data_IF_506882506889
#
_entry.id   IF_506882506889
#
_cell.length_a   1.000
_cell.length_b   1.000
_cell.length_c   1.000
_cell.angle_alpha   90.00
_cell.angle_beta   90.00
_cell.angle_gamma   90.00
#
_symmetry.space_group_name_H-M   'P 1'
#
loop_
_entity.id
_entity.type
_entity.pdbx_description
1 polymer ?
#
# COMPACT_ATOMS: atom_id res chain seq x y z
N UNK A 1 8.58 13.02 -24.12
CA UNK A 1 8.86 12.33 -22.55
C UNK A 1 9.43 10.85 -23.05
N UNK A 2 10.93 11.20 -22.65
CA UNK A 2 11.93 9.78 -23.19
C UNK A 2 11.65 8.15 -23.29
N UNK A 3 10.35 8.60 -21.96
CA UNK A 3 10.78 6.89 -21.26
C UNK A 3 9.05 6.27 -21.11
N UNK A 4 8.47 6.95 -21.68
CA UNK A 4 6.91 6.22 -22.05
C UNK A 4 6.85 5.97 -23.67
N UNK A 5 5.85 5.08 -23.35
CA UNK A 5 5.03 4.61 -24.53
C UNK A 5 3.71 5.36 -25.26
N UNK A 6 3.96 5.32 -26.55
CA UNK A 6 2.99 6.32 -27.61
C UNK A 6 1.23 6.44 -26.86
N UNK A 7 1.30 5.45 -25.94
CA UNK A 7 -0.15 4.86 -25.04
C UNK A 7 0.03 5.57 -23.33
N UNK A 8 1.52 6.21 -23.19
CA UNK A 8 1.31 6.40 -22.30
C UNK A 8 2.25 5.58 -21.18
N UNK A 9 2.57 4.27 -21.31
CA UNK A 9 3.12 3.44 -20.22
C UNK A 9 4.55 3.55 -20.05
N UNK A 10 5.02 3.61 -19.29
CA UNK A 10 6.29 3.86 -18.72
C UNK A 10 6.72 2.13 -18.99
N UNK A 11 7.60 2.13 -19.48
CA UNK A 11 8.56 1.00 -19.91
C UNK A 11 9.92 0.89 -18.20
N UNK A 12 10.25 1.59 -18.01
CA UNK A 12 11.00 1.70 -16.59
C UNK A 12 10.18 2.56 -15.35
N UNK A 13 9.66 1.36 -14.79
CA UNK A 13 8.88 1.98 -13.61
C UNK A 13 10.08 3.03 -12.50
N UNK A 14 11.24 2.70 -12.51
CA UNK A 14 11.68 3.66 -11.58
C UNK A 14 12.10 4.81 -11.62
N UNK A 15 11.49 5.21 -13.61
CA UNK A 15 11.21 6.37 -14.41
C UNK A 15 9.85 6.81 -14.93
N UNK A 16 9.41 6.12 -13.84
CA UNK A 16 7.73 6.19 -13.80
C UNK A 16 7.54 7.80 -13.56
N UNK A 17 6.27 8.63 -14.05
CA UNK A 17 5.90 9.77 -13.50
C UNK A 17 4.95 9.22 -12.93
N UNK A 18 4.34 7.74 -12.86
CA UNK A 18 2.95 7.57 -11.95
C UNK A 18 3.22 6.92 -10.65
N UNK A 19 3.39 7.82 -9.36
CA UNK A 19 4.23 7.74 -8.63
C UNK A 19 2.82 7.53 -7.13
N UNK A 20 2.49 7.21 -6.46
CA UNK A 20 1.92 7.33 -5.03
C UNK A 20 2.45 7.20 -4.25
N UNK A 21 2.59 8.02 -3.26
CA UNK A 21 3.63 8.03 -1.81
C UNK A 21 3.10 8.05 -0.93
N UNK A 22 3.33 7.65 0.71
CA UNK A 22 2.18 8.18 1.84
C UNK A 22 3.70 7.47 2.41
N UNK A 23 3.20 8.40 3.74
CA UNK A 23 4.01 7.77 5.47
C UNK A 23 3.31 6.71 5.89
N UNK A 24 3.61 5.90 6.59
CA UNK A 24 3.47 4.51 7.14
C UNK A 24 4.49 4.09 8.49
N UNK A 25 4.11 4.44 9.56
CA UNK A 25 5.40 4.43 10.81
C UNK A 25 5.90 5.17 10.38
N UNK A 26 5.93 6.37 10.13
CA UNK A 26 7.07 7.44 9.80
C UNK A 26 7.89 7.44 9.24
N UNK A 27 7.77 6.00 8.18
CA UNK A 27 8.59 6.10 6.85
C UNK A 27 8.00 6.57 5.72
N UNK A 28 8.91 6.80 4.84
CA UNK A 28 8.37 6.67 3.17
C UNK A 28 8.33 6.09 2.73
N UNK A 29 6.79 5.15 1.98
CA UNK A 29 6.36 4.41 0.77
C UNK A 29 6.11 5.30 -0.38
N UNK A 30 7.06 4.88 -0.82
CA UNK A 30 6.62 5.46 -3.02
C UNK A 30 6.38 4.12 -3.66
N UNK A 31 5.68 4.12 -4.33
CA UNK A 31 4.81 3.27 -5.39
C UNK A 31 4.78 3.29 -6.56
N UNK A 32 5.74 3.31 -7.27
CA UNK A 32 5.71 3.28 -9.02
C UNK A 32 4.76 2.36 -9.95
N UNK A 33 4.34 3.11 -10.61
CA UNK A 33 2.66 2.06 -11.42
C UNK A 33 3.67 2.88 -12.92
N UNK A 34 3.34 1.67 -14.01
CA UNK A 34 3.22 1.88 -15.41
C UNK A 34 2.61 2.57 -16.23
N UNK A 35 1.39 3.26 -15.62
CA UNK A 35 0.23 3.91 -16.29
C UNK A 35 -0.48 4.98 -15.34
N UNK A 36 -0.82 5.96 -15.59
CA UNK A 36 -1.96 6.73 -14.59
C UNK A 36 -3.04 5.37 -14.36
N UNK A 37 -3.53 4.86 -15.48
CA UNK A 37 -4.63 3.69 -15.30
C UNK A 37 -4.13 3.24 -13.84
N UNK A 38 -3.09 2.44 -14.05
CA UNK A 38 -3.13 1.66 -12.29
C UNK A 38 -2.87 2.31 -11.53
N UNK A 39 -2.47 3.17 -11.37
CA UNK A 39 -2.33 4.63 -10.39
C UNK A 39 -3.71 4.97 -9.80
N UNK A 40 -4.65 5.52 -10.64
CA UNK A 40 -5.90 5.65 -10.84
C UNK A 40 -6.74 4.39 -9.89
N UNK A 41 -6.56 3.12 -10.68
CA UNK A 41 -7.33 2.18 -10.16
C UNK A 41 -6.71 1.73 -8.52
N UNK A 42 -5.72 1.75 -8.45
CA UNK A 42 -5.08 1.80 -7.02
C UNK A 42 -5.17 2.66 -6.09
N UNK A 43 -5.73 4.10 -6.30
CA UNK A 43 -6.21 4.91 -5.39
C UNK A 43 -7.62 4.32 -5.17
N UNK A 44 -8.34 4.23 -5.91
CA UNK A 44 -9.85 3.88 -6.62
C UNK A 44 -10.27 2.98 -4.80
N UNK A 45 -9.25 1.81 -5.07
CA UNK A 45 -9.36 0.28 -4.98
C UNK A 45 -8.93 0.27 -2.85
N UNK A 46 -7.91 1.37 -3.24
CA UNK A 46 -7.37 1.68 -1.65
C UNK A 46 -7.56 1.29 -0.33
N UNK A 47 -8.91 1.83 0.06
CA UNK A 47 -9.56 1.92 1.04
C UNK A 47 -9.76 0.44 1.15
N UNK A 48 -10.69 0.20 0.15
CA UNK A 48 -11.83 -1.28 -0.05
C UNK A 48 -10.59 -2.14 0.52
N UNK A 49 -9.74 -2.47 -0.19
CA UNK A 49 -8.63 -3.08 0.15
C UNK A 49 -8.11 -3.35 1.39
N UNK A 50 -7.83 -2.28 2.25
CA UNK A 50 -7.45 -2.21 3.70
C UNK A 50 -8.35 -2.59 4.61
N UNK A 51 -9.58 -2.57 4.28
CA UNK A 51 -10.84 -2.88 5.47
C UNK A 51 -11.51 -4.27 4.92
N UNK A 52 -11.30 -4.78 4.06
CA UNK A 52 -11.04 -6.18 3.66
C UNK A 52 -10.44 -6.90 4.38
N UNK A 53 -8.70 -6.47 4.22
CA UNK A 53 -7.36 -7.48 4.82
C UNK A 53 -7.30 -6.94 6.41
N UNK A 54 -8.16 -6.04 6.58
CA UNK A 54 -7.74 -4.99 8.03
C UNK A 54 -8.87 -6.55 8.59
N UNK A 55 -10.23 -6.67 8.16
CA UNK A 55 -11.47 -7.68 8.59
C UNK A 55 -10.80 -8.92 8.24
N UNK A 56 -10.65 -9.69 7.59
CA UNK A 56 -9.91 -10.91 7.79
C UNK A 56 -8.75 -11.45 8.38
N UNK A 57 -8.16 -10.49 9.33
CA UNK A 57 -6.93 -10.61 10.03
C UNK A 57 -7.85 -10.79 11.19
N UNK A 58 -8.53 -9.57 11.33
CA UNK A 58 -9.60 -9.38 12.99
C UNK A 58 -10.49 -10.65 12.83
N UNK A 59 -11.44 -11.06 11.94
CA UNK A 59 -12.20 -12.44 12.04
C UNK A 59 -11.51 -13.56 12.22
N UNK A 60 -10.33 -14.04 11.78
CA UNK A 60 -9.46 -14.46 11.77
C UNK A 60 -8.60 -14.86 13.49
N UNK A 61 -8.46 -13.90 13.79
CA UNK A 61 -7.38 -13.94 15.33
C UNK A 61 -7.99 -12.98 16.35
N UNK A 62 -8.55 -12.13 15.84
CA UNK A 62 -9.10 -11.32 16.94
C UNK A 62 -8.79 -10.01 17.75
N UNK A 63 -7.36 -10.18 16.93
CA UNK A 63 -6.67 -9.11 17.24
C UNK A 63 -6.67 -7.49 16.11
N UNK A 64 -6.52 -6.72 16.72
CA UNK A 64 -6.30 -5.29 15.87
C UNK A 64 -5.39 -4.98 15.72
N UNK A 65 -4.71 -5.39 14.45
CA UNK A 65 -3.17 -5.06 13.91
C UNK A 65 -3.20 -3.79 12.91
N UNK A 66 -2.11 -3.13 13.21
CA UNK A 66 -1.79 -1.88 11.96
C UNK A 66 -1.72 -3.17 10.50
N UNK A 67 -2.17 -3.12 9.81
CA UNK A 67 -1.90 -3.62 8.29
C UNK A 67 -2.12 -2.97 7.00
N UNK A 68 -1.70 -1.82 7.64
CA UNK A 68 -1.63 -0.58 6.93
C UNK A 68 -0.47 -1.03 5.55
N UNK A 69 0.73 -1.07 5.93
CA UNK A 69 1.70 -1.16 4.57
C UNK A 69 1.74 -2.74 4.10
N UNK A 70 1.11 -3.81 4.82
CA UNK A 70 0.74 -4.98 4.09
C UNK A 70 -0.31 -4.75 2.91
N UNK A 71 -1.54 -3.90 3.24
CA UNK A 71 -2.40 -3.76 2.09
C UNK A 71 -1.82 -2.77 1.35
N UNK A 72 -1.16 -2.23 1.31
CA UNK A 72 -0.81 -1.05 -0.04
C UNK A 72 0.29 -2.07 -0.41
N UNK A 73 0.79 -3.00 0.15
CA UNK A 73 1.78 -3.72 -0.73
C UNK A 73 0.88 -4.58 -1.43
N UNK A 74 0.16 -5.56 -1.06
CA UNK A 74 -0.84 -6.29 -1.56
C UNK A 74 -1.51 -5.83 -2.70
N UNK A 75 -2.22 -4.67 -2.45
CA UNK A 75 -2.91 -4.10 -3.69
C UNK A 75 -1.98 -3.64 -4.41
N UNK A 76 -0.76 -3.16 -4.70
CA UNK A 76 -0.10 -2.72 -5.72
C UNK A 76 0.78 -4.11 -6.51
N UNK A 77 0.60 -5.35 -5.84
CA UNK A 77 1.24 -7.21 -6.73
C UNK A 77 -0.03 -7.19 -7.20
N UNK A 78 -1.69 -6.41 -6.98
CA UNK A 78 -2.58 -6.97 -8.05
C UNK A 78 -3.00 -6.42 -9.15
N UNK A 79 -2.85 -4.94 -9.17
CA UNK A 79 -2.95 -3.46 -9.83
C UNK A 79 -1.68 -3.31 -10.80
N UNK A 80 -0.40 -3.44 -10.09
CA UNK A 80 0.87 -3.04 -11.08
C UNK A 80 1.32 -4.90 -11.91
N UNK A 81 0.96 -5.27 -13.12
CA UNK A 81 1.33 -6.29 -13.92
C UNK A 81 2.43 -6.21 -15.07
N UNK A 82 3.14 -5.31 -14.81
CA UNK A 82 4.59 -5.17 -15.84
C UNK A 82 5.39 -4.64 -15.02
N UNK A 83 5.75 -5.21 -13.75
CA UNK A 83 6.97 -5.13 -13.28
C UNK A 83 6.71 -4.55 -11.81
N UNK A 84 7.71 -4.73 -10.87
CA UNK A 84 7.59 -4.23 -9.34
C UNK A 84 8.57 -3.28 -9.09
N UNK A 85 8.27 -2.11 -8.92
CA UNK A 85 9.07 -1.06 -7.92
C UNK A 85 8.97 -0.24 -7.41
N UNK A 86 9.21 -0.37 -5.89
CA UNK A 86 8.74 0.41 -4.81
C UNK A 86 10.10 1.32 -4.41
N UNK A 87 9.91 2.05 -3.66
CA UNK A 87 10.63 2.34 -2.31
C UNK A 87 10.44 2.76 -1.27
N UNK A 88 10.86 2.03 -0.03
CA UNK A 88 10.56 2.42 1.25
C UNK A 88 11.67 2.76 2.47
N UNK A 89 11.61 3.56 2.94
CA UNK A 89 12.71 4.96 3.61
C UNK A 89 14.29 4.55 3.07
N UNK A 90 14.11 4.89 1.34
CA UNK A 90 15.02 5.58 0.58
C UNK A 90 15.91 3.92 0.14
N UNK A 91 15.32 3.39 0.74
CA UNK A 91 15.47 1.70 -0.13
C UNK A 91 14.88 1.31 -1.33
N UNK A 92 15.64 0.74 -2.23
CA UNK A 92 14.83 0.13 -3.56
C UNK A 92 14.13 -1.41 -3.51
N UNK A 93 13.39 -1.86 -4.11
CA UNK A 93 12.57 -3.02 -3.77
C UNK A 93 12.25 -3.35 -5.22
N UNK A 94 12.48 -3.83 -6.11
CA UNK A 94 12.24 -4.73 -7.60
C UNK A 94 11.80 -6.23 -7.73
N UNK A 95 11.68 -6.60 -6.23
CA UNK A 95 10.94 -7.75 -6.57
C UNK A 95 9.93 -8.14 -5.23
N UNK A 96 8.55 -8.57 -5.01
CA UNK A 96 7.88 -8.70 -3.90
C UNK A 96 8.91 -9.74 -2.88
N UNK A 97 9.62 -10.58 -3.47
CA UNK A 97 9.89 -11.68 -2.34
C UNK A 97 11.35 -11.15 -1.92
N UNK A 98 11.71 -9.94 -2.19
CA UNK A 98 12.95 -8.97 -1.34
C UNK A 98 12.50 -8.94 0.08
N UNK A 99 11.03 -8.37 0.02
CA UNK A 99 10.41 -7.97 0.97
C UNK A 99 10.00 -8.49 2.01
N UNK A 100 10.56 -8.35 3.74
CA UNK A 100 10.82 -9.31 4.58
C UNK A 100 9.63 -8.14 5.75
N UNK A 101 7.63 -8.44 5.67
CA UNK A 101 7.61 -7.66 7.05
C UNK A 101 7.75 -8.05 8.63
N UNK A 102 8.41 -7.93 9.15
CA UNK A 102 9.08 -8.02 10.04
C UNK A 102 8.13 -7.46 11.35
N UNK A 103 7.35 -7.81 12.32
CA UNK A 103 7.08 -6.98 13.56
C UNK A 103 5.87 -8.10 14.46
N UNK A 104 5.79 -8.00 15.76
CA UNK A 104 4.69 -7.51 16.40
C UNK A 104 5.03 -6.99 17.63
N UNK A 105 4.53 -5.91 17.95
CA UNK A 105 4.77 -5.16 19.74
C UNK A 105 3.09 -5.05 20.38
N UNK A 106 3.07 -5.30 21.09
CA UNK A 106 2.17 -4.81 22.36
C UNK A 106 2.20 -4.10 23.03
N UNK A 107 1.56 -3.26 24.27
CA UNK A 107 -0.66 -3.00 23.82
C UNK A 107 0.09 -1.47 25.17
N UNK A 108 -0.77 -0.59 24.98
CA UNK A 108 -1.49 0.27 26.15
C UNK A 108 -2.62 -0.07 25.87
N UNK A 109 -3.30 0.25 27.69
CA UNK A 109 -4.56 0.55 27.36
C UNK A 109 -5.52 1.61 27.48
N UNK A 110 -4.89 3.20 27.01
CA UNK A 110 -5.67 4.18 26.09
C UNK A 110 -5.60 3.97 24.77
N UNK A 111 -6.88 3.72 24.23
CA UNK A 111 -6.74 3.74 22.41
C UNK A 111 -8.10 4.95 22.12
N UNK A 112 -7.80 6.17 22.04
CA UNK A 112 -8.48 7.03 21.68
C UNK A 112 -8.25 7.49 20.18
N UNK A 113 -6.90 7.20 19.88
CA UNK A 113 -6.60 7.50 18.69
C UNK A 113 -7.10 6.97 17.40
N UNK A 114 -7.19 5.30 17.42
CA UNK A 114 -7.80 4.63 16.37
C UNK A 114 -9.19 3.53 16.27
N UNK A 115 -9.65 4.42 17.54
CA UNK A 115 -11.39 4.49 16.92
C UNK A 115 -12.24 5.18 16.49
N UNK A 116 -11.46 6.47 16.34
CA UNK A 116 -11.97 7.35 15.67
C UNK A 116 -12.29 6.90 13.70
N UNK A 117 -11.01 6.74 13.93
CA UNK A 117 -10.69 6.91 11.76
C UNK A 117 -11.30 5.38 11.71
N UNK A 118 -11.51 4.46 12.66
CA UNK A 118 -12.37 2.95 12.18
C UNK A 118 -13.82 3.17 12.31
N UNK A 119 -14.58 4.33 13.84
CA UNK A 119 -15.79 4.14 14.12
C UNK A 119 -16.69 5.27 13.09
N UNK A 120 -16.16 6.28 12.02
CA UNK A 120 -16.46 7.14 11.85
C UNK A 120 -16.95 6.52 9.97
N UNK A 121 -16.09 5.15 9.57
CA UNK A 121 -16.58 5.00 8.38
C UNK A 121 -16.95 3.27 8.78
N UNK A 122 -17.65 2.56 9.83
CA UNK A 122 -18.59 1.22 9.86
C UNK A 122 -19.33 1.71 10.93
N UNK A 123 -20.06 2.92 11.60
CA UNK A 123 -21.14 2.95 12.15
C UNK A 123 -22.68 2.93 10.92
N UNK A 124 -23.00 1.67 10.28
CA UNK A 124 -24.33 1.82 10.24
C UNK A 124 -24.74 0.06 10.65
#
# INVERSE_FOLDING_TARGET
MKNLTRNGVAKNLEKSPYVFTEVIDGKLLSLHFSSKLHLRNFMEKRNDNFVMLYNHIYKRFKYKVNCKLLSELNLYQKIENRGYYIKFNNEDFQCQSKIILSGVSRMSKNSEEWQETLMINYAD
#
